data_IF_798559902112
#
_entry.id   IF_798559902112
#
_cell.length_a   1.000
_cell.length_b   1.000
_cell.length_c   1.000
_cell.angle_alpha   90.00
_cell.angle_beta   90.00
_cell.angle_gamma   90.00
#
_symmetry.space_group_name_H-M   'P 1'
#
loop_
_entity.id
_entity.type
_entity.pdbx_description
1 polymer ?
#
# COMPACT_ATOMS: atom_id res chain seq x y z
N UNK A 1 23.42 0.67 14.85
CA UNK A 1 22.19 -0.71 15.16
C UNK A 1 22.25 -0.99 13.95
N UNK A 2 21.69 -2.27 14.01
CA UNK A 2 21.41 -3.40 12.58
C UNK A 2 19.63 -3.05 12.23
N UNK A 3 19.94 -2.98 10.69
CA UNK A 3 18.78 -3.17 10.34
C UNK A 3 18.02 -4.79 10.60
N UNK A 4 16.90 -4.54 11.19
CA UNK A 4 16.02 -5.74 11.43
C UNK A 4 14.66 -5.90 10.68
N UNK A 5 14.25 -5.23 9.86
CA UNK A 5 12.99 -5.08 8.77
C UNK A 5 13.33 -4.44 7.56
N UNK A 6 13.09 -4.75 6.91
CA UNK A 6 12.59 -4.23 5.26
C UNK A 6 11.46 -3.43 4.66
N UNK A 7 11.44 -2.22 4.11
CA UNK A 7 10.38 -1.79 4.13
C UNK A 7 9.57 -2.70 2.59
N UNK A 8 8.50 -3.07 2.46
CA UNK A 8 7.61 -3.30 1.19
C UNK A 8 7.53 -2.57 -0.11
N UNK A 9 7.67 -1.14 0.15
CA UNK A 9 7.37 -0.38 -0.62
C UNK A 9 8.80 0.40 -1.23
N UNK A 10 9.48 0.80 -0.30
CA UNK A 10 11.22 1.07 -0.84
C UNK A 10 11.97 0.33 -0.76
N UNK A 11 11.97 -1.00 -0.27
CA UNK A 11 13.07 -1.58 -0.21
C UNK A 11 14.26 -1.55 1.10
N UNK A 12 13.91 -0.38 1.80
CA UNK A 12 15.27 0.11 2.50
C UNK A 12 14.72 -0.56 3.83
N UNK A 13 16.27 -1.49 3.82
CA UNK A 13 15.97 -1.91 5.47
C UNK A 13 16.15 -0.51 6.56
N UNK A 14 15.20 -1.08 7.61
CA UNK A 14 15.08 0.15 8.66
C UNK A 14 15.33 -0.75 10.36
N UNK A 15 14.88 -0.35 11.47
CA UNK A 15 14.95 -1.03 12.45
C UNK A 15 13.84 -0.18 13.37
N UNK A 16 13.45 -1.85 13.63
CA UNK A 16 12.09 -1.86 14.58
C UNK A 16 12.57 -2.66 16.19
N UNK A 17 11.91 -1.92 17.12
CA UNK A 17 12.12 -2.56 18.01
C UNK A 17 10.65 -3.17 17.99
N UNK A 18 10.97 -5.04 17.74
CA UNK A 18 10.05 -5.59 17.94
C UNK A 18 9.04 -5.88 19.47
N UNK A 19 9.83 -5.50 20.12
CA UNK A 19 8.81 -5.60 21.69
C UNK A 19 8.31 -5.05 21.90
N UNK A 20 8.64 -3.30 20.96
CA UNK A 20 7.98 -2.03 21.32
C UNK A 20 7.11 -2.24 20.26
N UNK A 21 6.78 -2.97 19.07
CA UNK A 21 5.87 -3.13 18.05
C UNK A 21 4.98 -4.27 18.18
N UNK A 22 4.28 -3.82 19.79
CA UNK A 22 2.62 -4.89 19.73
C UNK A 22 1.95 -4.39 18.62
N UNK A 23 0.91 -5.63 18.12
CA UNK A 23 0.29 -5.66 16.78
C UNK A 23 -0.89 -5.32 17.20
N UNK A 24 -1.03 -4.57 17.84
CA UNK A 24 -2.17 -3.89 18.48
C UNK A 24 -2.25 -2.25 18.52
N UNK A 25 -0.91 -1.75 18.46
CA UNK A 25 -0.64 -0.43 18.56
C UNK A 25 0.14 0.26 17.09
N UNK A 26 1.10 -0.63 16.18
CA UNK A 26 1.85 -1.13 15.55
C UNK A 26 2.25 -1.18 14.30
N UNK A 27 1.27 -2.35 13.88
CA UNK A 27 1.28 -2.66 12.84
C UNK A 27 1.83 -2.77 11.65
N UNK A 28 1.62 -1.37 11.23
CA UNK A 28 2.29 -0.64 9.81
C UNK A 28 3.81 -0.49 9.90
N UNK A 29 4.59 -0.50 11.05
CA UNK A 29 5.94 -0.32 11.15
C UNK A 29 6.85 -1.87 10.78
N UNK A 30 5.67 -3.40 10.73
CA UNK A 30 6.52 -3.96 10.65
C UNK A 30 6.70 -3.96 9.20
N UNK A 31 5.78 -3.58 8.11
CA UNK A 31 5.44 -3.81 6.82
C UNK A 31 6.44 -2.36 6.26
N UNK A 32 6.21 -1.64 6.70
CA UNK A 32 7.15 -0.07 6.07
C UNK A 32 7.44 0.57 6.78
N UNK A 33 8.78 1.60 6.42
CA UNK A 33 9.88 2.17 7.46
C UNK A 33 9.18 3.53 7.74
N UNK A 34 7.45 4.34 6.88
CA UNK A 34 7.23 5.58 6.81
C UNK A 34 5.83 4.95 6.85
N UNK A 35 4.42 5.84 7.75
CA UNK A 35 3.35 5.93 7.70
C UNK A 35 3.09 6.42 6.18
N UNK A 36 3.75 7.08 5.52
CA UNK A 36 3.37 7.83 4.09
C UNK A 36 3.39 6.10 2.95
N UNK A 37 4.80 5.30 3.22
CA UNK A 37 4.97 3.83 2.97
C UNK A 37 3.45 3.59 3.14
N UNK A 38 3.30 3.12 4.55
CA UNK A 38 1.75 2.55 4.88
C UNK A 38 0.52 2.73 3.86
N UNK A 39 0.54 4.13 3.76
CA UNK A 39 -0.74 4.22 3.06
C UNK A 39 -0.55 3.71 1.86
N UNK A 40 0.21 3.74 0.84
CA UNK A 40 0.38 3.48 -0.23
C UNK A 40 0.46 1.88 -0.15
N UNK A 41 1.50 1.05 0.61
CA UNK A 41 1.16 -0.54 1.18
C UNK A 41 -0.52 -0.48 1.03
N UNK A 42 -1.20 0.07 1.96
CA UNK A 42 -2.55 -0.43 2.20
C UNK A 42 -3.51 -0.41 1.35
N UNK A 43 -3.24 0.47 0.58
CA UNK A 43 -3.97 0.25 -1.06
C UNK A 43 -3.59 -0.06 -1.97
N UNK A 44 -1.99 -0.53 -2.25
CA UNK A 44 -2.05 -1.68 -3.35
C UNK A 44 -2.15 -3.20 -2.62
N UNK A 45 -2.18 -2.97 -1.33
CA UNK A 45 -2.58 -4.70 -0.87
C UNK A 45 -4.16 -4.88 -0.65
N UNK A 46 -5.01 -4.00 -0.40
CA UNK A 46 -5.93 -3.91 -0.70
C UNK A 46 -6.59 -3.97 -2.14
N UNK A 47 -5.80 -3.91 -2.99
CA UNK A 47 -5.69 -4.08 -4.53
C UNK A 47 -5.66 -4.98 -4.87
N UNK A 48 -4.53 -5.81 -4.55
CA UNK A 48 -4.14 -7.02 -4.74
C UNK A 48 -4.72 -8.16 -4.07
N UNK A 49 -5.64 -7.74 -2.76
CA UNK A 49 -6.57 -8.50 -1.86
C UNK A 49 -7.64 -8.60 -2.69
N UNK A 50 -7.95 -7.64 -3.41
CA UNK A 50 -9.83 -7.94 -4.39
C UNK A 50 -10.59 -7.07 -3.08
N UNK A 51 -10.26 -6.38 -2.34
CA UNK A 51 -10.98 -5.26 -1.67
C UNK A 51 -11.55 -4.09 -2.33
N UNK A 52 -10.31 -3.54 -3.22
CA UNK A 52 -10.48 -2.41 -3.94
C UNK A 52 -10.75 -2.47 -5.74
N UNK A 53 -11.75 -2.09 -6.12
CA UNK A 53 -10.99 -2.43 -8.06
C UNK A 53 -10.25 -1.14 -7.92
N UNK A 54 -9.67 -1.15 -9.31
CA UNK A 54 -8.81 -0.53 -9.86
C UNK A 54 -9.04 1.24 -9.86
N UNK A 55 -10.86 1.71 -10.20
CA UNK A 55 -10.76 2.62 -9.64
C UNK A 55 -10.98 3.44 -8.44
N UNK A 56 -11.33 2.62 -7.40
CA UNK A 56 -11.48 3.36 -5.70
C UNK A 56 -9.69 3.06 -5.54
N UNK A 57 -9.20 1.99 -6.41
CA UNK A 57 -7.59 2.35 -6.03
C UNK A 57 -6.99 2.93 -6.19
N UNK A 58 -7.13 3.80 -7.67
CA UNK A 58 -6.88 5.42 -8.11
C UNK A 58 -7.10 6.01 -7.46
N UNK A 59 -8.37 6.16 -7.39
CA UNK A 59 -9.19 7.47 -6.38
C UNK A 59 -8.30 7.50 -5.07
N UNK A 60 -8.29 6.24 -4.22
CA UNK A 60 -7.20 6.41 -2.81
C UNK A 60 -6.08 6.94 -3.41
N UNK A 61 -5.13 6.68 -4.39
CA UNK A 61 -3.74 6.81 -5.26
C UNK A 61 -3.93 8.38 -5.12
N UNK A 62 -4.96 8.93 -5.56
CA UNK A 62 -4.90 10.43 -6.05
C UNK A 62 -4.77 11.23 -4.55
N UNK A 63 -5.25 10.39 -3.59
CA UNK A 63 -5.45 11.34 -2.34
C UNK A 63 -3.72 11.26 -1.29
N UNK A 64 -3.32 10.22 -1.60
CA UNK A 64 -1.74 9.76 -0.87
C UNK A 64 -0.63 10.50 -1.91
N UNK A 65 -0.14 10.75 -0.79
CA UNK A 65 1.04 11.56 -1.17
C UNK A 65 2.45 10.77 -2.03
N UNK A 66 2.65 10.44 -3.55
CA UNK A 66 3.21 9.96 -4.15
C UNK A 66 4.21 10.47 -4.63
N UNK A 67 5.20 11.94 -3.70
CA UNK A 67 5.94 12.70 -3.75
C UNK A 67 7.42 11.85 -3.89
N UNK A 68 7.95 10.84 -3.29
CA UNK A 68 8.52 9.96 -3.13
C UNK A 68 8.28 8.62 -4.20
N UNK A 69 7.78 8.33 -5.02
CA UNK A 69 7.58 7.17 -5.62
C UNK A 69 8.75 6.67 -6.79
N UNK A 70 9.59 6.94 -6.37
CA UNK A 70 11.02 7.00 -7.15
C UNK A 70 11.80 6.15 -6.48
N UNK A 71 11.45 6.37 -4.51
CA UNK A 71 12.04 5.77 -3.86
C UNK A 71 11.39 4.00 -3.82
N UNK A 72 10.15 3.82 -4.28
CA UNK A 72 9.21 2.72 -4.54
C UNK A 72 10.09 1.81 -5.09
N UNK A 73 9.54 0.03 -5.03
CA UNK A 73 10.47 -0.75 -5.80
C UNK A 73 9.77 -0.85 -7.20
N UNK A 74 10.03 -1.23 -8.21
CA UNK A 74 9.80 -1.15 -9.68
C UNK A 74 7.93 -2.04 -10.03
N UNK A 75 8.50 -3.18 -8.79
CA UNK A 75 6.77 -3.64 -8.86
C UNK A 75 6.14 -3.14 -7.99
N UNK A 76 6.55 -1.98 -7.71
CA UNK A 76 5.25 -0.93 -6.66
C UNK A 76 5.06 0.10 -7.53
N UNK A 77 5.62 0.16 -7.99
CA UNK A 77 5.66 1.61 -9.24
C UNK A 77 4.53 1.06 -10.34
N UNK A 78 4.88 0.15 -11.06
CA UNK A 78 4.72 -0.45 -11.90
C UNK A 78 2.75 -0.88 -11.85
N UNK A 79 2.76 -1.36 -10.55
CA UNK A 79 1.27 -1.74 -10.43
C UNK A 79 0.68 -0.35 -10.33
N UNK A 80 1.47 1.11 -9.70
CA UNK A 80 0.37 2.40 -9.76
C UNK A 80 0.81 2.77 -10.76
N UNK A 81 1.50 2.75 -11.83
CA UNK A 81 1.30 2.94 -12.62
C UNK A 81 -0.12 2.51 -14.02
N UNK A 82 0.44 1.00 -13.74
CA UNK A 82 -0.80 0.26 -14.61
C UNK A 82 -2.38 1.27 -14.22
N UNK A 83 -2.21 0.66 -12.70
CA UNK A 83 -3.93 1.57 -12.25
C UNK A 83 -4.08 3.28 -12.85
N UNK A 84 -3.34 3.79 -12.84
CA UNK A 84 -3.23 5.30 -13.13
C UNK A 84 -3.54 5.16 -14.37
N UNK A 85 -2.90 4.41 -15.83
CA UNK A 85 -2.96 4.36 -16.64
C UNK A 85 -4.50 4.26 -17.18
N UNK A 86 -4.71 2.71 -16.84
CA UNK A 86 -6.33 2.31 -17.07
C UNK A 86 -7.54 2.93 -16.75
N UNK A 87 -6.95 4.00 -15.48
CA UNK A 87 -8.35 4.22 -15.03
C UNK A 87 -8.37 5.86 -15.65
N UNK A 88 -7.13 6.40 -16.46
CA UNK A 88 -7.04 7.82 -17.04
C UNK A 88 -7.86 7.07 -18.42
N UNK A 89 -8.59 6.50 -19.07
CA UNK A 89 -8.85 5.96 -20.46
C UNK A 89 -10.30 5.35 -19.99
N UNK A 90 -10.94 5.14 -18.97
CA UNK A 90 -12.14 4.56 -18.42
C UNK A 90 -12.86 5.26 -17.47
N UNK A 91 -13.49 6.50 -17.74
CA UNK A 91 -14.67 6.87 -16.99
C UNK A 91 -16.06 6.63 -17.20
N UNK A 92 -16.10 5.32 -16.86
CA UNK A 92 -17.26 4.92 -16.82
C UNK A 92 -17.50 3.25 -16.28
N UNK A 93 -18.42 3.34 -15.22
CA UNK A 93 -18.66 2.43 -14.35
C UNK A 93 -17.80 1.33 -13.68
N UNK A 94 -18.28 0.53 -12.32
CA UNK A 94 -18.54 -0.48 -12.16
C UNK A 94 -18.45 -0.69 -10.12
N UNK A 95 -19.51 -0.62 -9.59
CA UNK A 95 -20.12 -1.31 -8.70
C UNK A 95 -19.39 -1.41 -7.38
N UNK A 96 -19.92 -1.41 -6.48
CA UNK A 96 -18.97 -1.56 -4.94
C UNK A 96 -19.12 -3.21 -5.08
N UNK A 97 -17.78 -3.84 -4.75
CA UNK A 97 -17.63 -5.55 -4.49
C UNK A 97 -17.35 -5.73 -3.02
N UNK A 98 -18.36 -6.41 -2.89
CA UNK A 98 -18.55 -6.89 -1.05
C UNK A 98 -17.00 -7.62 -0.52
N UNK A 99 -17.30 -7.47 0.82
CA UNK A 99 -16.94 -7.78 2.33
C UNK A 99 -16.13 -8.84 2.19
N UNK A 100 -14.77 -8.34 3.42
CA UNK A 100 -14.03 -9.59 3.83
C UNK A 100 -15.25 -9.85 4.85
N UNK A 101 -15.49 -11.02 5.33
CA UNK A 101 -15.57 -11.41 6.10
C UNK A 101 -14.24 -11.94 6.59
N UNK A 102 -13.80 -11.70 7.82
CA UNK A 102 -13.11 -12.73 9.07
C UNK A 102 -14.02 -13.33 9.97
N UNK A 103 -14.14 -14.47 10.35
CA UNK A 103 -14.54 -15.34 11.15
C UNK A 103 -13.32 -15.49 12.18
N UNK A 104 -13.96 -15.12 13.38
CA UNK A 104 -13.64 -15.79 14.44
C UNK A 104 -14.86 -15.43 15.67
#
# INVERSE_FOLDING_TARGET
MKNNCTCAICGKGYYVCLPCSKPETNTWKLHTCTTGHYKVYSVIHGYSSGVYTKKETYDRLKNVDLSEKDSFKENVRGIIEDIISECSEQVEEVKPVRSRNKRK
#
